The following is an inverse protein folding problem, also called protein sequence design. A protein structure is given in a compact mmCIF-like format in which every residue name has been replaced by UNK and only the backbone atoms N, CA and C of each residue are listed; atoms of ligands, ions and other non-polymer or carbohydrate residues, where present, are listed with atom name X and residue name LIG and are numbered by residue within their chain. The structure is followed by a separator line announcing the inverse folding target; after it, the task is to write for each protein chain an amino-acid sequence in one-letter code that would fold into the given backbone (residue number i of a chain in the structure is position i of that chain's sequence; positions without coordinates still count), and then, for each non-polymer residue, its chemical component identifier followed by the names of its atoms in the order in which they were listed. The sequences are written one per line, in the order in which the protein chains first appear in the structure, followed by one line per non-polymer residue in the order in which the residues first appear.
data_IF_737107505993
#
_entry.id   IF_737107505993
#
_cell.length_a   1.000
_cell.length_b   1.000
_cell.length_c   1.000
_cell.angle_alpha   90.00
_cell.angle_beta   90.00
_cell.angle_gamma   90.00
#
_symmetry.space_group_name_H-M   'P 1'
#
loop_
_entity.id
_entity.type
_entity.pdbx_description
1 polymer ?
#
# COMPACT_ATOMS: atom_id res chain seq x y z
N UNK A 1 21.34 -7.78 6.21
CA UNK A 1 20.89 -9.18 6.25
C UNK A 1 20.08 -9.21 7.33
N UNK A 2 18.59 -8.58 7.42
CA UNK A 2 17.73 -9.24 8.03
C UNK A 2 16.06 -8.01 8.13
N UNK A 3 15.63 -8.01 7.53
CA UNK A 3 14.10 -7.20 7.56
C UNK A 3 13.80 -7.65 8.54
N UNK A 4 13.62 -6.54 9.77
CA UNK A 4 12.56 -7.03 10.97
C UNK A 4 10.95 -7.54 10.62
N UNK A 5 10.69 -8.76 11.27
CA UNK A 5 9.53 -8.68 10.97
C UNK A 5 8.47 -7.61 11.26
N UNK A 6 7.94 -7.31 10.45
CA UNK A 6 6.75 -6.15 10.92
C UNK A 6 5.91 -6.93 12.11
N UNK A 7 5.63 -6.04 13.16
CA UNK A 7 4.97 -6.52 14.79
C UNK A 7 3.37 -6.25 13.99
N UNK A 8 2.35 -7.25 15.05
CA UNK A 8 1.03 -7.23 15.02
C UNK A 8 0.32 -5.96 15.08
N UNK A 9 0.61 -5.48 16.15
CA UNK A 9 0.66 -3.77 16.34
C UNK A 9 0.72 -3.06 15.28
N UNK A 10 1.26 -2.64 14.29
CA UNK A 10 1.49 -2.53 13.11
C UNK A 10 0.15 -2.20 11.57
N UNK A 11 0.18 -3.94 12.25
CA UNK A 11 -0.94 -4.21 11.08
C UNK A 11 -2.04 -3.96 12.07
N UNK A 12 -2.62 -4.07 13.05
CA UNK A 12 -3.64 -3.55 13.71
C UNK A 12 -3.95 -2.05 13.63
N UNK A 13 -2.66 -1.44 14.06
CA UNK A 13 -3.18 0.21 13.77
C UNK A 13 -3.21 0.72 12.02
N UNK A 14 -2.88 -0.12 11.10
CA UNK A 14 -3.16 -0.27 9.76
C UNK A 14 -4.85 -0.66 9.60
N UNK A 15 -4.99 -1.74 9.77
CA UNK A 15 -6.27 -2.13 10.03
C UNK A 15 -7.62 -1.39 10.29
N UNK A 16 -6.90 -0.51 11.55
CA UNK A 16 -7.72 0.82 12.28
C UNK A 16 -7.85 1.82 11.36
N UNK A 17 -7.06 2.20 11.12
CA UNK A 17 -7.43 3.86 10.12
C UNK A 17 -7.05 3.39 9.02
N UNK A 18 -6.72 2.26 7.80
CA UNK A 18 -7.06 2.44 6.77
C UNK A 18 -8.26 1.12 6.19
N UNK A 19 -8.63 0.65 6.90
CA UNK A 19 -9.02 -0.94 6.97
C UNK A 19 -8.33 -1.95 5.57
N UNK A 20 -8.33 -2.52 5.98
CA UNK A 20 -7.28 -4.04 5.61
C UNK A 20 -8.51 -5.12 5.48
N UNK A 21 -9.22 -5.15 3.97
CA UNK A 21 -10.01 -6.19 3.37
C UNK A 21 -9.34 -6.85 2.92
N UNK A 22 -10.21 -8.59 3.08
CA UNK A 22 -9.30 -9.37 2.62
C UNK A 22 -9.41 -9.38 0.57
N UNK A 23 -8.47 -9.95 -0.08
CA UNK A 23 -8.79 -10.02 -1.27
C UNK A 23 -10.21 -10.86 -1.93
N UNK A 24 -10.62 -11.48 -1.38
CA UNK A 24 -11.98 -12.54 -1.44
C UNK A 24 -12.90 -10.98 -1.34
N UNK A 25 -13.17 -10.29 -0.47
CA UNK A 25 -13.81 -9.01 -0.15
C UNK A 25 -13.57 -7.96 -0.92
N UNK A 26 -12.49 -7.52 -1.55
CA UNK A 26 -12.19 -6.80 -2.55
C UNK A 26 -12.51 -6.97 -4.01
N UNK A 27 -12.36 -8.86 -4.37
CA UNK A 27 -12.95 -9.23 -5.49
C UNK A 27 -14.49 -9.26 -5.90
N UNK A 28 -15.07 -9.22 -4.94
CA UNK A 28 -16.55 -9.23 -4.86
C UNK A 28 -17.30 -8.25 -5.13
N UNK A 29 -16.35 -6.64 -4.22
CA UNK A 29 -16.91 -5.43 -4.15
C UNK A 29 -16.34 -5.02 -5.50
N UNK A 30 -15.36 -5.45 -6.53
CA UNK A 30 -14.93 -4.95 -7.61
C UNK A 30 -16.12 -5.31 -8.70
N UNK A 31 -16.30 -6.80 -8.64
CA UNK A 31 -17.09 -7.17 -9.68
C UNK A 31 -18.64 -6.47 -9.44
N UNK A 32 -19.14 -6.09 -8.61
CA UNK A 32 -20.38 -5.46 -8.29
C UNK A 32 -19.77 -3.57 -9.26
N UNK A 33 -18.39 -3.09 -9.14
CA UNK A 33 -18.62 -2.48 -9.69
C UNK A 33 -18.37 -2.52 -11.26
N UNK A 34 -17.74 -3.72 -11.87
CA UNK A 34 -17.05 -3.40 -13.40
C UNK A 34 -17.08 -4.78 -13.32
N UNK A 35 -17.65 -4.92 -14.53
CA UNK A 35 -18.11 -6.40 -15.45
C UNK A 35 -16.88 -6.92 -15.95
N UNK A 36 -15.36 -6.73 -15.67
CA UNK A 36 -14.14 -7.53 -15.49
C UNK A 36 -13.34 -6.91 -14.40
N UNK A 37 -12.94 -7.18 -13.11
CA UNK A 37 -11.84 -6.78 -12.12
C UNK A 37 -10.46 -7.24 -12.31
N UNK A 38 -10.45 -8.23 -13.00
CA UNK A 38 -9.09 -9.02 -13.24
C UNK A 38 -7.80 -8.04 -13.50
N UNK A 39 -8.17 -7.08 -14.52
CA UNK A 39 -6.96 -6.17 -14.97
C UNK A 39 -6.51 -4.72 -13.05
N UNK A 40 -7.73 -4.70 -12.65
CA UNK A 40 -7.54 -4.13 -11.21
C UNK A 40 -6.75 -4.87 -10.75
N UNK A 41 -7.45 -6.14 -9.98
CA UNK A 41 -6.90 -7.51 -9.29
C UNK A 41 -5.37 -7.49 -9.30
N UNK A 42 -4.86 -7.22 -10.62
CA UNK A 42 -3.32 -7.57 -10.71
C UNK A 42 -2.72 -6.77 -10.40
N UNK A 43 -3.32 -5.39 -9.83
CA UNK A 43 -2.42 -3.92 -9.84
C UNK A 43 -2.07 -3.91 -8.18
N UNK A 44 -2.99 -4.75 -7.53
CA UNK A 44 -2.94 -4.27 -5.70
C UNK A 44 -1.50 -4.77 -5.25
N UNK A 45 -1.87 -3.63 -4.34
CA UNK A 45 -0.82 -3.89 -3.24
C UNK A 45 -1.55 -5.13 -2.46
N UNK A 46 -0.64 -5.92 -1.91
CA UNK A 46 -1.37 -7.31 -1.09
C UNK A 46 -0.33 -7.29 -0.11
N UNK A 47 -1.24 -7.30 1.31
CA UNK A 47 -0.17 -7.48 2.50
C UNK A 47 -0.89 -9.18 2.56
N UNK A 48 0.04 -9.75 3.15
CA UNK A 48 0.39 -11.25 3.39
C UNK A 48 0.91 -11.33 5.26
N UNK A 49 -0.35 -11.79 6.03
CA UNK A 49 -0.64 -11.90 7.59
C UNK A 49 -0.71 -13.01 7.77
N UNK A 50 -0.22 -14.23 8.47
CA UNK A 50 0.31 -15.01 8.83
C UNK A 50 -0.39 -16.02 7.06
N UNK A 51 -1.94 -16.67 7.25
CA UNK A 51 -1.94 -17.14 6.41
C UNK A 51 -3.36 -16.42 5.15
N UNK A 52 -3.06 -15.01 5.61
CA UNK A 52 -4.22 -14.19 5.10
C UNK A 52 -3.24 -13.35 4.40
N UNK A 53 -4.34 -13.23 2.81
CA UNK A 53 -4.22 -12.26 1.52
C UNK A 53 -5.16 -11.21 1.81
N UNK A 54 -4.52 -9.81 2.07
CA UNK A 54 -5.79 -8.61 2.93
C UNK A 54 -4.58 -7.37 1.92
N UNK A 55 -5.63 -6.22 1.51
CA UNK A 55 -5.41 -5.21 0.81
C UNK A 55 -5.26 -3.83 1.70
N UNK A 56 -4.51 -3.18 1.51
CA UNK A 56 -4.29 -1.70 2.42
C UNK A 56 -5.38 -0.79 1.86
N UNK A 57 -6.37 -0.34 2.38
CA UNK A 57 -7.88 0.23 1.93
C UNK A 57 -7.36 1.48 1.43
N UNK A 58 -5.78 2.26 1.82
CA UNK A 58 -5.79 3.54 1.37
C UNK A 58 -5.38 3.35 -0.14
N UNK A 59 -5.53 2.16 -1.05
CA UNK A 59 -5.17 2.03 -2.54
C UNK A 59 -6.29 2.48 -3.12
N UNK A 60 -7.39 2.28 -2.35
CA UNK A 60 -8.93 2.60 -2.79
C UNK A 60 -9.11 4.07 -3.07
N UNK A 61 -9.31 4.74 -3.80
CA UNK A 61 -10.39 5.38 -4.08
C UNK A 61 -11.98 5.29 -3.78
N UNK A 62 -13.03 6.59 -2.88
CA UNK A 62 -14.63 5.97 -2.52
C UNK A 62 -15.51 5.02 -3.88
N UNK A 63 -14.43 5.48 -4.94
CA UNK A 63 -15.74 4.61 -6.25
C UNK A 63 -15.21 3.17 -6.48
N UNK A 64 -14.03 2.78 -5.61
CA UNK A 64 -13.04 1.62 -5.80
C UNK A 64 -12.49 1.25 -6.70
N UNK A 65 -12.00 2.35 -7.57
CA UNK A 65 -10.99 2.47 -8.48
C UNK A 65 -9.43 2.38 -7.56
N UNK A 66 -8.62 2.25 -8.31
CA UNK A 66 -6.75 2.36 -7.70
C UNK A 66 -7.02 3.84 -7.37
N UNK A 67 -6.14 4.44 -6.73
CA UNK A 67 -5.37 5.36 -6.36
C UNK A 67 -4.05 5.73 -6.99
N UNK A 68 -4.12 6.63 -8.33
CA UNK A 68 -3.22 6.50 -9.38
C UNK A 68 -1.77 6.80 -8.80
N UNK A 69 -1.31 7.62 -7.89
CA UNK A 69 0.01 7.89 -7.17
C UNK A 69 0.24 6.57 -5.84
N UNK A 70 -0.46 5.80 -5.64
CA UNK A 70 -0.39 4.48 -4.96
C UNK A 70 0.38 3.63 -5.65
N UNK A 71 -0.45 3.11 -6.79
CA UNK A 71 -0.33 2.57 -7.96
C UNK A 71 1.42 2.76 -8.43
N UNK A 72 1.76 4.17 -8.67
CA UNK A 72 3.02 4.40 -9.19
C UNK A 72 4.00 4.20 -8.45
N UNK A 73 3.68 4.61 -7.11
CA UNK A 73 4.71 4.49 -6.06
C UNK A 73 4.70 2.76 -6.01
N UNK A 74 3.74 1.93 -6.06
CA UNK A 74 4.15 0.53 -5.55
C UNK A 74 5.08 -0.35 -7.16
N UNK A 75 4.43 0.57 -8.28
CA UNK A 75 5.33 0.04 -9.32
C UNK A 75 6.67 0.47 -9.72
N UNK A 76 6.96 1.50 -8.82
CA UNK A 76 8.44 1.74 -8.50
C UNK A 76 8.99 1.07 -7.41
N UNK A 77 8.31 0.61 -6.26
CA UNK A 77 8.70 -0.03 -5.34
C UNK A 77 8.93 -1.70 -5.78
N UNK A 78 8.35 -2.04 -6.71
CA UNK A 78 8.76 -3.30 -7.19
C UNK A 78 10.30 -3.06 -7.82
N UNK A 79 10.48 -2.12 -8.57
CA UNK A 79 11.42 -1.68 -9.46
C UNK A 79 12.85 -2.31 -8.48
N UNK A 80 12.42 -1.61 -7.21
CA UNK A 80 13.61 -1.51 -5.94
C UNK A 80 13.54 -2.73 -5.01
N UNK A 81 12.72 -3.57 -5.95
CA UNK A 81 12.98 -5.10 -5.18
C UNK A 81 11.83 -4.68 -3.64
N UNK A 82 11.58 -3.62 -3.07
CA UNK A 82 10.61 -3.34 -2.01
C UNK A 82 9.68 -4.36 -2.13
N UNK A 83 9.32 -5.51 -1.18
CA UNK A 83 8.24 -5.90 -0.93
C UNK A 83 6.72 -5.62 -0.41
N UNK A 84 5.85 -6.19 -1.10
CA UNK A 84 4.29 -5.56 -0.53
C UNK A 84 4.32 -4.83 1.07
N UNK A 85 4.91 -5.59 1.54
CA UNK A 85 4.57 -5.63 3.65
C UNK A 85 5.24 -4.52 3.43
N UNK A 86 6.58 -4.07 2.93
CA UNK A 86 7.25 -3.20 3.39
C UNK A 86 6.82 -2.17 2.88
N UNK A 87 6.43 -2.14 1.50
CA UNK A 87 6.09 -0.95 0.76
C UNK A 87 4.74 -0.39 1.82
N UNK A 88 3.71 -1.48 1.87
CA UNK A 88 2.45 -0.77 2.96
C UNK A 88 2.92 -0.34 4.31
N UNK A 89 4.23 -1.06 5.00
CA UNK A 89 4.41 -0.23 6.31
C UNK A 89 4.92 1.24 6.24
N UNK A 90 5.84 1.05 4.62
CA UNK A 90 6.38 2.93 3.97
C UNK A 90 5.45 3.63 4.01
N UNK A 91 4.67 3.37 3.34
CA UNK A 91 3.38 4.27 3.05
C UNK A 91 2.71 4.46 4.48
N UNK A 92 2.61 3.82 5.47
CA UNK A 92 2.02 4.69 6.99
C UNK A 92 3.23 4.96 7.84
N UNK A 93 4.25 4.88 7.75
CA UNK A 93 5.29 5.28 8.40
C UNK A 93 5.91 6.73 8.34
N UNK A 94 6.06 7.43 9.68
CA UNK A 94 6.58 9.30 9.66
C UNK A 94 7.98 8.23 8.87
N UNK A 95 8.11 9.57 7.50
CA UNK A 95 8.95 9.30 7.14
C UNK A 95 10.31 11.04 7.51
N UNK A 96 11.24 10.95 7.87
CA UNK A 96 12.08 12.38 7.70
C UNK A 96 12.35 12.85 6.62
N UNK A 97 12.26 12.29 5.70
CA UNK A 97 12.43 12.79 4.41
C UNK A 97 11.05 13.79 3.66
N UNK A 98 9.89 13.40 4.41
CA UNK A 98 8.62 13.88 4.10
C UNK A 98 8.48 14.76 5.02
N UNK A 99 9.33 15.52 6.19
CA UNK A 99 9.03 16.04 7.14
C UNK A 99 8.46 15.95 8.81
N UNK A 100 8.86 14.00 8.86
CA UNK A 100 7.98 13.41 10.10
C UNK A 100 6.38 13.08 9.41
N UNK A 101 5.94 13.75 8.45
CA UNK A 101 4.17 13.14 7.73
C UNK A 101 4.96 11.47 7.17
N UNK A 102 3.95 10.90 6.95
CA UNK A 102 3.36 9.76 6.05
C UNK A 102 3.55 9.90 4.95
N UNK A 103 3.66 8.82 4.01
CA UNK A 103 3.35 9.27 2.73
C UNK A 103 1.62 9.06 2.02
N UNK A 104 1.19 8.33 2.81
CA UNK A 104 -0.47 8.44 2.53
C UNK A 104 -1.15 9.93 2.46
N UNK A 105 -0.52 10.51 3.78
CA UNK A 105 -0.79 12.29 3.85
C UNK A 105 -0.32 13.09 3.22
N UNK A 106 0.55 12.37 2.10
CA UNK A 106 1.07 13.23 0.82
C UNK A 106 0.04 13.26 -0.72
N UNK A 107 -0.83 12.05 -0.54
CA UNK A 107 -1.46 11.34 -1.92
C UNK A 107 -1.65 12.22 -2.92
N UNK A 108 -2.49 13.78 -2.45
CA UNK A 108 -2.80 14.74 -3.26
C UNK A 108 -1.93 16.14 -3.86
N UNK A 109 -1.11 15.55 -3.90
CA UNK A 109 0.37 16.71 -4.14
C UNK A 109 1.29 16.24 -4.88
N UNK A 110 2.35 16.80 -5.34
CA UNK A 110 3.55 16.00 -6.53
C UNK A 110 3.44 14.95 -6.16
N UNK A 111 3.94 14.14 -6.78
CA UNK A 111 4.72 12.53 -6.36
C UNK A 111 6.07 12.25 -6.08
N UNK A 112 6.91 13.74 -6.70
CA UNK A 112 8.39 13.39 -6.66
C UNK A 112 8.77 13.56 -5.57
N UNK A 113 8.38 14.32 -4.48
CA UNK A 113 9.18 13.93 -2.93
C UNK A 113 8.45 12.65 -2.37
N UNK A 114 7.98 11.94 -2.80
CA UNK A 114 7.26 10.43 -2.81
C UNK A 114 7.95 9.37 -3.07
N UNK A 115 8.17 9.91 -4.84
CA UNK A 115 9.40 8.98 -5.27
C UNK A 115 10.46 9.23 -4.44
N UNK A 116 11.82 10.28 -4.15
CA UNK A 116 12.71 10.45 -3.75
C UNK A 116 12.44 9.74 -2.15
N UNK A 117 11.38 9.90 -1.88
CA UNK A 117 11.20 9.20 -0.03
C UNK A 117 11.82 7.97 -0.41
N UNK A 118 11.04 7.24 -1.19
CA UNK A 118 10.94 5.86 -1.80
C UNK A 118 11.85 5.25 -1.89
N UNK A 119 12.59 6.04 -2.92
CA UNK A 119 14.20 5.64 -3.54
C UNK A 119 15.00 5.65 -2.02
N UNK A 120 15.17 6.38 -1.05
CA UNK A 120 15.80 6.51 -0.34
C UNK A 120 15.86 5.37 1.26
N UNK A 121 14.40 4.69 0.85
CA UNK A 121 13.36 4.14 1.61
C UNK A 121 14.48 2.45 2.04
N UNK A 122 15.36 1.92 3.02
CA UNK A 122 15.90 1.25 3.28
C UNK A 122 15.02 -0.20 3.92
N UNK A 123 14.96 -1.11 3.57
CA UNK A 123 13.87 -1.92 3.89
C UNK A 123 14.69 -3.52 4.56
N UNK A 124 15.96 -3.12 4.05
CA UNK A 124 16.75 -4.59 3.98
C UNK A 124 18.29 -3.90 5.11
#
# INVERSE_FOLDING_TARGET
MNGQPINDQAWAAIRTEFTLPTLQQVRRRLSELMEDPEPVMRQLVRVFIDDGTFCPGFQFLPGGQLHPQVIELFGHALELDIPHNYFTLWMVTPSRALAGDRPVDHLKGDPAPLLRALESYRWR
#
